data_IF_816548491439
#
_entry.id   IF_816548491439
#
_cell.length_a   1.000
_cell.length_b   1.000
_cell.length_c   1.000
_cell.angle_alpha   90.00
_cell.angle_beta   90.00
_cell.angle_gamma   90.00
#
_symmetry.space_group_name_H-M   'P 1'
#
loop_
_entity.id
_entity.type
_entity.pdbx_description
1 polymer ?
#
# COMPACT_ATOMS: atom_id res chain seq x y z
N UNK A 1 4.62 -22.21 -13.25
CA UNK A 1 5.53 -21.88 -13.48
C UNK A 1 6.53 -22.35 -14.65
N UNK A 2 6.39 -22.32 -16.12
CA UNK A 2 6.94 -23.00 -16.88
C UNK A 2 8.30 -21.58 -17.78
N UNK A 3 7.58 -20.53 -17.45
CA UNK A 3 8.50 -19.26 -18.01
C UNK A 3 9.84 -18.39 -17.29
N UNK A 4 10.88 -18.74 -17.66
CA UNK A 4 11.89 -17.98 -16.66
C UNK A 4 11.34 -16.98 -16.67
N UNK A 5 11.04 -15.90 -17.30
CA UNK A 5 10.26 -14.71 -17.35
C UNK A 5 9.54 -14.33 -16.01
N UNK A 6 8.65 -15.64 -15.73
CA UNK A 6 7.89 -15.13 -14.59
C UNK A 6 8.42 -15.05 -13.13
N UNK A 7 9.68 -16.06 -13.13
CA UNK A 7 10.00 -16.32 -12.21
C UNK A 7 10.88 -15.17 -11.54
N UNK A 8 11.87 -14.93 -12.71
CA UNK A 8 12.66 -13.04 -12.50
C UNK A 8 11.95 -12.42 -12.11
N UNK A 9 10.62 -12.08 -12.85
CA UNK A 9 9.32 -11.04 -12.24
C UNK A 9 9.22 -11.28 -10.82
N UNK A 10 8.96 -12.48 -10.37
CA UNK A 10 8.40 -13.09 -9.27
C UNK A 10 9.45 -12.44 -7.89
N UNK A 11 10.96 -12.88 -8.30
CA UNK A 11 12.29 -12.68 -7.79
C UNK A 11 12.39 -11.09 -7.50
N UNK A 12 12.19 -10.37 -8.52
CA UNK A 12 12.19 -8.76 -8.91
C UNK A 12 11.09 -8.54 -7.69
N UNK A 13 10.33 -8.86 -8.05
CA UNK A 13 9.05 -8.26 -7.81
C UNK A 13 8.69 -8.47 -5.66
N UNK A 14 9.35 -9.48 -5.46
CA UNK A 14 9.08 -10.03 -4.43
C UNK A 14 10.53 -9.14 -2.81
N UNK A 15 11.82 -9.03 -3.98
CA UNK A 15 12.51 -8.02 -2.95
C UNK A 15 12.62 -7.26 -3.15
N UNK A 16 12.56 -6.31 -4.34
CA UNK A 16 12.26 -5.12 -4.53
C UNK A 16 10.23 -4.60 -3.47
N UNK A 17 9.40 -5.40 -3.40
CA UNK A 17 8.47 -4.71 -2.76
C UNK A 17 9.37 -4.68 -1.53
N UNK A 18 9.48 -6.09 -1.14
CA UNK A 18 10.38 -6.47 0.87
C UNK A 18 11.14 -4.81 0.89
N UNK A 19 12.10 -4.60 -0.05
CA UNK A 19 12.92 -3.17 0.60
C UNK A 19 12.07 -1.96 0.53
N UNK A 20 11.00 -1.62 -0.49
CA UNK A 20 10.03 -0.41 -0.48
C UNK A 20 9.55 -0.61 0.43
N UNK A 21 8.82 -1.45 0.94
CA UNK A 21 8.22 -1.68 2.56
C UNK A 21 8.69 -1.17 3.80
N UNK A 22 10.26 -2.07 3.74
CA UNK A 22 11.13 -1.73 5.31
C UNK A 22 11.84 -0.74 5.64
N UNK A 23 12.39 -0.15 3.60
CA UNK A 23 13.11 1.27 3.93
C UNK A 23 11.89 3.09 4.14
N UNK A 24 11.00 2.72 3.97
CA UNK A 24 9.97 3.84 3.71
C UNK A 24 10.06 4.38 4.54
N UNK A 25 10.03 5.36 4.84
CA UNK A 25 10.06 6.77 5.84
C UNK A 25 8.88 6.54 6.27
N UNK A 26 7.78 6.57 5.50
CA UNK A 26 6.34 7.44 5.62
C UNK A 26 5.62 5.75 6.58
N UNK A 27 6.17 4.72 6.22
CA UNK A 27 5.51 3.77 7.20
C UNK A 27 5.78 3.97 8.64
N UNK A 28 7.25 4.73 9.19
CA UNK A 28 8.09 4.40 10.43
C UNK A 28 6.94 5.46 10.95
N UNK A 29 7.14 7.08 9.91
CA UNK A 29 6.83 7.97 10.89
C UNK A 29 5.40 7.91 11.17
N UNK A 30 4.24 6.71 10.48
CA UNK A 30 2.38 6.54 11.17
C UNK A 30 3.13 5.52 12.45
N UNK A 31 4.19 4.92 12.60
CA UNK A 31 4.19 4.22 13.31
C UNK A 31 4.21 4.96 14.53
N UNK A 32 5.21 5.97 14.33
CA UNK A 32 6.09 6.73 15.75
C UNK A 32 5.10 7.68 15.76
N UNK A 33 4.00 7.85 15.57
CA UNK A 33 3.21 8.76 15.75
C UNK A 33 1.19 7.96 16.46
N UNK A 34 1.64 6.91 16.27
CA UNK A 34 0.69 6.39 16.81
C UNK A 34 1.01 5.97 18.55
N UNK A 35 0.36 5.61 18.91
CA UNK A 35 0.18 4.35 20.33
C UNK A 35 0.97 3.37 20.45
N UNK A 36 1.93 2.70 20.85
CA UNK A 36 2.65 1.83 21.09
C UNK A 36 1.66 0.69 21.19
N UNK A 37 0.41 0.93 22.01
CA UNK A 37 -0.79 -0.41 22.40
C UNK A 37 -1.60 -0.70 20.84
N UNK A 38 -2.07 0.31 20.68
CA UNK A 38 -2.67 0.30 19.26
C UNK A 38 -1.49 0.07 17.90
N UNK A 39 -0.24 0.61 17.73
CA UNK A 39 0.33 0.56 16.64
C UNK A 39 0.58 -0.93 16.47
N UNK A 40 1.07 -1.92 17.33
CA UNK A 40 1.45 -3.21 17.03
C UNK A 40 0.20 -4.13 16.28
N UNK A 41 -0.87 -4.21 17.23
CA UNK A 41 -1.78 -4.81 16.72
C UNK A 41 -2.26 -4.59 15.29
N UNK A 42 -1.96 -2.99 15.27
CA UNK A 42 -3.28 -2.49 14.01
C UNK A 42 -2.45 -2.42 12.69
N UNK A 43 -0.96 -2.87 12.62
CA UNK A 43 0.37 -2.97 11.92
C UNK A 43 -0.36 -4.88 11.36
N UNK A 44 -0.52 -5.61 12.73
CA UNK A 44 -0.85 -6.97 12.03
C UNK A 44 -2.19 -7.22 11.52
N UNK A 45 -3.19 -6.59 11.90
CA UNK A 45 -4.19 -6.52 11.32
C UNK A 45 -4.44 -5.82 9.67
N UNK A 46 -3.48 -4.92 9.77
CA UNK A 46 -3.57 -4.46 8.70
C UNK A 46 -2.77 -5.10 7.54
N UNK A 47 -1.95 -5.98 7.82
CA UNK A 47 -0.67 -6.60 6.58
C UNK A 47 -1.73 -7.91 6.61
N UNK A 48 -2.66 -8.58 7.62
CA UNK A 48 -3.24 -9.79 7.10
C UNK A 48 -4.44 -9.44 6.19
N UNK A 49 -5.33 -8.21 6.51
CA UNK A 49 -6.30 -7.88 5.47
C UNK A 49 -5.78 -6.65 4.12
N UNK A 50 -4.32 -6.52 4.12
CA UNK A 50 -3.73 -5.69 3.12
C UNK A 50 -3.58 -7.21 1.90
N UNK A 51 -3.22 -8.17 2.19
CA UNK A 51 -2.66 -9.92 1.32
C UNK A 51 -4.60 -9.48 0.47
N UNK A 52 -5.44 -9.55 0.69
CA UNK A 52 -6.73 -9.46 0.62
C UNK A 52 -6.82 -8.83 -0.78
N UNK A 53 -6.94 -7.57 -0.63
CA UNK A 53 -7.13 -6.54 -1.40
C UNK A 53 -6.52 -6.70 -2.50
N UNK A 54 -5.03 -6.86 -2.92
CA UNK A 54 -4.56 -7.16 -4.55
C UNK A 54 -5.17 -8.29 -4.59
N UNK A 55 -4.83 -9.06 -3.76
CA UNK A 55 -5.02 -10.81 -4.54
C UNK A 55 -6.46 -11.00 -4.84
N UNK A 56 -7.29 -10.37 -4.20
CA UNK A 56 -8.63 -10.59 -4.38
C UNK A 56 -9.20 -9.48 -5.61
N UNK A 57 -8.52 -8.35 -5.85
CA UNK A 57 -8.43 -7.36 -6.99
C UNK A 57 -7.73 -8.47 -7.98
N UNK A 58 -6.53 -8.18 -8.29
CA UNK A 58 -5.94 -9.16 -9.49
C UNK A 58 -6.58 -10.23 -9.78
N UNK A 59 -6.68 -11.16 -9.13
CA UNK A 59 -6.94 -12.12 -9.35
C UNK A 59 -8.31 -12.76 -10.13
N UNK A 60 -9.64 -11.78 -9.45
CA UNK A 60 -10.79 -11.48 -9.99
C UNK A 60 -10.97 -10.67 -11.09
N UNK A 61 -10.35 -9.78 -11.38
CA UNK A 61 -10.12 -9.13 -12.29
C UNK A 61 -9.61 -9.62 -13.76
N UNK A 62 -8.31 -10.28 -13.19
CA UNK A 62 -7.84 -11.19 -14.02
C UNK A 62 -8.24 -12.19 -14.70
N UNK A 63 -9.10 -13.08 -14.05
CA UNK A 63 -9.58 -14.00 -14.74
C UNK A 63 -11.03 -13.75 -15.11
N UNK A 64 -11.49 -12.77 -14.67
CA UNK A 64 -13.07 -11.68 -15.06
C UNK A 64 -12.85 -11.91 -15.94
N UNK A 65 -11.77 -11.06 -16.73
CA UNK A 65 -11.52 -10.24 -17.96
C UNK A 65 -11.05 -11.69 -18.93
N UNK A 66 -10.35 -12.40 -18.47
CA UNK A 66 -10.35 -13.57 -19.88
C UNK A 66 -11.23 -14.67 -19.53
N UNK A 67 -12.63 -14.64 -19.01
CA UNK A 67 -13.85 -15.38 -19.25
C UNK A 67 -14.74 -14.39 -20.19
N UNK A 68 -14.49 -12.80 -19.75
CA UNK A 68 -15.50 -11.79 -20.85
C UNK A 68 -14.84 -11.65 -22.17
N UNK A 69 -13.81 -12.43 -22.65
CA UNK A 69 -13.03 -12.06 -24.04
C UNK A 69 -14.02 -12.07 -25.00
N UNK A 70 -14.95 -13.37 -24.64
CA UNK A 70 -15.77 -14.10 -25.79
C UNK A 70 -16.75 -13.36 -25.41
N UNK A 71 -17.05 -12.79 -24.90
CA UNK A 71 -18.88 -11.63 -24.80
C UNK A 71 -18.89 -10.39 -25.34
N UNK A 72 -19.89 -10.20 -26.29
CA UNK A 72 -19.62 -8.84 -26.87
C UNK A 72 -19.65 -7.34 -26.10
N UNK A 73 -19.93 -7.78 -24.63
CA UNK A 73 -19.62 -6.73 -23.47
C UNK A 73 -17.83 -6.20 -23.68
N UNK A 74 -17.03 -6.99 -23.88
CA UNK A 74 -15.81 -6.88 -24.11
C UNK A 74 -15.45 -5.84 -25.22
N UNK A 75 -14.85 -4.74 -24.15
CA UNK A 75 -13.91 -3.94 -25.86
C UNK A 75 -13.16 -4.26 -26.08
N UNK A 76 -12.26 -5.00 -26.41
CA UNK A 76 -11.75 -5.53 -27.34
C UNK A 76 -12.20 -7.08 -28.17
N UNK A 77 -13.64 -7.21 -27.84
CA UNK A 77 -14.43 -8.41 -28.34
C UNK A 77 -14.08 -8.49 -29.90
N UNK A 78 -13.66 -9.67 -30.72
CA UNK A 78 -13.48 -10.10 -31.86
C UNK A 78 -11.30 -9.94 -32.13
N UNK A 79 -10.73 -9.45 -31.08
CA UNK A 79 -9.28 -9.16 -31.26
C UNK A 79 -8.69 -9.49 -29.81
N UNK A 80 -7.30 -9.93 -29.61
CA UNK A 80 -6.66 -10.34 -28.44
C UNK A 80 -6.34 -9.02 -28.29
N UNK A 81 -5.99 -8.71 -26.91
CA UNK A 81 -5.19 -7.45 -26.35
C UNK A 81 -3.55 -7.18 -26.96
N UNK A 82 -3.68 -6.12 -27.69
CA UNK A 82 -1.82 -5.67 -28.10
C UNK A 82 -0.84 -5.82 -26.75
N UNK A 83 -0.01 -6.06 -27.03
CA UNK A 83 1.10 -5.86 -26.04
C UNK A 83 1.53 -4.42 -24.88
N UNK A 84 1.26 -3.44 -26.05
CA UNK A 84 0.87 -2.26 -25.75
C UNK A 84 -0.11 -2.45 -24.99
N UNK A 85 -1.24 -2.79 -25.00
CA UNK A 85 -2.56 -2.64 -23.95
C UNK A 85 -2.14 -3.42 -23.05
N UNK A 86 -1.56 -4.73 -22.65
CA UNK A 86 -1.36 -5.70 -21.93
C UNK A 86 -0.45 -4.50 -20.96
N UNK A 87 0.96 -3.95 -21.54
CA UNK A 87 1.59 -3.65 -20.67
C UNK A 87 1.17 -2.24 -19.99
N UNK A 88 0.67 -1.84 -20.69
CA UNK A 88 -0.09 -0.39 -19.61
C UNK A 88 -1.22 -0.75 -18.90
N UNK A 89 -1.36 -1.81 -18.67
CA UNK A 89 -2.41 -2.59 -17.38
C UNK A 89 -3.84 -2.22 -18.00
N UNK A 90 -4.00 -2.41 -19.39
CA UNK A 90 -5.75 -1.84 -19.63
C UNK A 90 -6.69 -3.21 -18.69
N UNK A 91 -6.20 -3.99 -18.51
CA UNK A 91 -7.04 -5.48 -18.25
C UNK A 91 -8.01 -4.93 -17.16
N UNK A 92 -7.62 -3.85 -16.26
CA UNK A 92 -8.52 -3.52 -14.83
C UNK A 92 -9.76 -2.57 -15.30
N UNK A 93 -9.38 -1.83 -15.94
CA UNK A 93 -10.29 -0.91 -16.58
C UNK A 93 -11.31 -1.32 -17.68
N UNK A 94 -10.89 -2.56 -18.66
CA UNK A 94 -11.81 -3.19 -19.32
C UNK A 94 -12.55 -4.27 -18.86
N UNK A 95 -12.06 -4.73 -17.78
CA UNK A 95 -12.74 -5.89 -16.75
C UNK A 95 -14.07 -5.12 -16.27
N UNK A 96 -13.66 -3.90 -15.77
CA UNK A 96 -14.59 -3.01 -15.39
C UNK A 96 -15.34 -2.29 -16.29
N UNK A 97 -14.77 -2.05 -17.36
CA UNK A 97 -16.13 -1.66 -18.64
C UNK A 97 -16.77 -2.84 -18.94
N UNK A 98 -16.52 -4.20 -19.20
CA UNK A 98 -17.48 -4.90 -19.40
C UNK A 98 -18.46 -5.69 -18.48
N UNK A 99 -18.28 -5.29 -17.02
CA UNK A 99 -19.34 -5.62 -15.78
C UNK A 99 -20.07 -4.24 -15.54
N UNK A 100 -19.59 -3.29 -15.38
CA UNK A 100 -20.18 -2.25 -15.39
C UNK A 100 -20.29 -1.21 -16.01
N UNK A 101 -20.24 -1.34 -17.76
CA UNK A 101 -19.93 -0.15 -18.75
C UNK A 101 -19.36 0.78 -18.17
N UNK A 102 -19.45 2.12 -18.88
CA UNK A 102 -18.70 3.11 -18.98
C UNK A 102 -18.58 3.43 -17.17
N UNK A 103 -18.98 3.50 -16.21
CA UNK A 103 -19.24 4.18 -15.61
C UNK A 103 -17.62 2.97 -14.34
N UNK A 104 -17.81 2.05 -14.66
CA UNK A 104 -16.69 1.23 -14.52
C UNK A 104 -15.12 1.14 -14.55
N UNK A 105 -15.18 1.73 -15.80
CA UNK A 105 -14.03 2.51 -16.29
C UNK A 105 -13.63 4.05 -14.96
N UNK A 106 -14.62 4.47 -15.11
CA UNK A 106 -14.31 5.66 -14.12
C UNK A 106 -14.47 5.16 -12.76
N UNK A 107 -14.56 4.45 -12.94
CA UNK A 107 -14.51 4.04 -11.09
C UNK A 107 -13.23 3.68 -10.95
N UNK A 108 -12.40 2.78 -11.65
CA UNK A 108 -11.31 2.33 -11.93
C UNK A 108 -10.24 3.62 -11.93
N UNK A 109 -10.80 4.51 -12.65
CA UNK A 109 -9.35 5.71 -12.73
C UNK A 109 -9.55 6.45 -11.32
N UNK A 110 -10.54 6.71 -10.82
CA UNK A 110 -11.07 7.67 -9.67
C UNK A 110 -10.36 6.73 -8.56
N UNK A 111 -10.98 5.44 -8.70
CA UNK A 111 -9.65 4.83 -7.75
C UNK A 111 -8.08 4.81 -7.62
N UNK A 112 -7.24 4.53 -9.12
CA UNK A 112 -6.37 5.07 -9.18
C UNK A 112 -5.69 6.02 -8.92
N UNK A 113 -6.70 7.31 -9.09
CA UNK A 113 -6.35 8.89 -8.73
C UNK A 113 -5.59 8.68 -7.49
N UNK A 114 -7.34 8.27 -6.81
CA UNK A 114 -7.20 8.48 -5.48
C UNK A 114 -5.76 8.05 -4.57
N UNK A 115 -5.49 6.43 -4.82
CA UNK A 115 -4.73 5.64 -4.40
C UNK A 115 -3.14 6.09 -4.61
N UNK A 116 -2.87 6.95 -5.97
CA UNK A 116 -1.70 7.70 -6.59
C UNK A 116 -1.61 9.08 -6.14
N UNK A 117 -2.44 9.58 -5.54
CA UNK A 117 -2.71 10.99 -4.45
C UNK A 117 -2.31 10.76 -2.94
N UNK A 118 -2.79 9.81 -2.53
CA UNK A 118 -2.59 9.06 -1.15
C UNK A 118 -0.92 8.75 -0.95
N UNK A 119 -0.71 7.82 -2.05
CA UNK A 119 1.17 7.62 -1.48
C UNK A 119 1.74 8.74 -2.02
N UNK A 120 1.80 9.53 -3.23
CA UNK A 120 2.35 10.89 -3.51
C UNK A 120 1.98 11.74 -2.00
N UNK A 121 0.83 12.10 -1.27
CA UNK A 121 1.15 12.95 -0.41
C UNK A 121 2.10 12.32 1.34
N UNK A 122 1.97 10.94 1.02
CA UNK A 122 2.95 9.99 2.26
C UNK A 122 3.97 10.48 2.19
N UNK A 123 4.58 10.32 0.84
CA UNK A 123 5.76 10.08 0.34
C UNK A 123 6.73 11.81 0.33
N UNK A 124 5.61 12.81 -0.45
CA UNK A 124 6.51 13.99 0.01
C UNK A 124 6.51 14.07 1.27
N UNK A 125 5.91 14.43 2.52
CA UNK A 125 6.08 14.27 3.78
C UNK A 125 7.24 13.42 4.58
N UNK A 126 7.47 12.26 3.76
CA UNK A 126 8.17 11.23 4.25
C UNK A 126 9.62 12.50 3.65
N UNK A 127 9.96 12.50 2.25
CA UNK A 127 10.84 13.04 1.87
C UNK A 127 11.58 14.71 2.80
N UNK A 128 10.16 15.29 2.67
CA UNK A 128 10.60 16.57 3.25
C UNK A 128 10.91 16.39 4.80
N UNK A 129 10.84 15.16 5.85
CA UNK A 129 11.04 15.08 7.18
C UNK A 129 12.60 14.65 6.99
N UNK A 130 12.81 13.78 6.10
CA UNK A 130 14.06 13.75 6.36
C UNK A 130 15.12 14.88 6.00
N UNK A 131 14.78 15.88 4.63
CA UNK A 131 15.47 17.13 4.58
C UNK A 131 15.82 18.26 6.02
N UNK A 132 14.14 18.06 6.29
CA UNK A 132 13.93 18.99 7.68
C UNK A 132 15.08 18.51 9.06
N UNK A 133 14.54 16.68 9.25
CA UNK A 133 15.39 16.55 10.62
C UNK A 133 16.88 15.56 10.08
N UNK A 134 16.87 15.13 9.34
CA UNK A 134 18.71 14.25 9.24
C UNK A 134 19.40 15.57 8.31
N UNK A 135 19.20 16.14 7.14
CA UNK A 135 19.88 17.22 6.76
C UNK A 135 20.10 18.40 7.46
N UNK A 136 18.79 19.10 7.55
CA UNK A 136 18.73 20.83 8.29
C UNK A 136 19.26 20.83 9.94
N UNK A 137 18.69 19.63 10.59
CA UNK A 137 19.29 19.86 11.94
C UNK A 137 20.53 19.32 12.47
N UNK A 138 20.48 18.00 11.55
CA UNK A 138 22.16 17.29 11.80
C UNK A 138 23.33 18.24 11.39
N UNK A 139 23.23 18.77 10.32
CA UNK A 139 24.42 19.28 9.63
C UNK A 139 24.37 20.90 9.41
N UNK A 140 23.43 21.54 9.53
CA UNK A 140 23.00 22.64 9.31
C UNK A 140 23.12 23.49 10.90
N UNK A 141 22.16 22.81 11.22
CA UNK A 141 21.85 23.89 12.71
C UNK A 141 21.10 22.70 13.69
N UNK A 142 21.82 22.51 14.16
CA UNK A 142 22.30 21.38 15.07
C UNK A 142 21.29 21.45 16.43
N UNK A 143 20.87 23.01 16.73
CA UNK A 143 20.04 24.01 18.09
C UNK A 143 18.77 24.15 17.44
N UNK A 144 18.66 23.19 16.44
CA UNK A 144 17.00 24.19 15.42
C UNK A 144 15.87 23.91 16.69
N UNK A 145 14.94 24.77 16.56
CA UNK A 145 13.66 24.94 17.67
C UNK A 145 12.94 23.94 16.41
N UNK A 146 12.15 23.34 17.52
CA UNK A 146 11.41 22.69 16.53
C UNK A 146 9.96 23.62 15.68
N UNK A 147 10.01 24.48 15.68
CA UNK A 147 9.29 25.67 14.90
C UNK A 147 10.40 25.93 13.67
N UNK A 148 11.65 26.08 13.91
CA UNK A 148 12.62 25.92 12.67
C UNK A 148 12.87 25.09 11.75
N UNK A 149 12.36 23.45 12.14
CA UNK A 149 12.59 22.51 11.75
C UNK A 149 10.86 21.89 10.92
N UNK A 150 10.00 22.53 11.72
CA UNK A 150 8.74 22.47 10.63
C UNK A 150 8.91 23.24 10.08
N UNK A 151 9.20 24.38 9.91
CA UNK A 151 9.09 25.51 8.84
C UNK A 151 9.90 25.11 7.51
N UNK A 152 10.92 24.74 7.74
CA UNK A 152 12.49 24.11 6.25
C UNK A 152 11.02 22.74 6.12
N UNK A 153 10.83 21.87 6.62
CA UNK A 153 9.65 20.53 6.16
C UNK A 153 8.50 21.31 5.37
N UNK A 154 7.79 22.68 5.51
CA UNK A 154 6.77 22.89 4.79
C UNK A 154 7.56 23.53 3.30
N UNK A 155 9.03 24.22 3.34
CA UNK A 155 9.81 24.87 2.56
C UNK A 155 10.19 23.82 1.67
N UNK A 156 10.75 22.67 2.20
CA UNK A 156 10.91 20.97 1.02
C UNK A 156 10.05 20.79 0.84
N UNK A 157 8.94 20.47 1.15
CA UNK A 157 7.36 20.10 0.27
C UNK A 157 7.00 21.10 -0.59
N UNK A 158 7.36 21.98 -0.56
CA UNK A 158 6.68 23.46 -1.40
C UNK A 158 7.60 23.13 -3.04
N UNK A 159 8.89 23.11 -2.38
CA UNK A 159 10.49 22.93 -3.06
C UNK A 159 10.04 21.67 -4.54
N UNK A 160 9.86 20.51 -3.45
CA UNK A 160 9.92 19.16 -4.13
C UNK A 160 8.38 18.77 -4.76
N UNK A 161 7.07 19.90 -5.04
CA UNK A 161 6.49 20.16 -5.46
C UNK A 161 6.14 21.06 -6.50
N UNK A 162 7.19 22.43 -6.74
CA UNK A 162 7.58 22.93 -7.89
C UNK A 162 8.39 22.68 -8.58
N UNK A 163 9.90 21.40 -8.51
CA UNK A 163 10.15 20.75 -8.85
C UNK A 163 9.32 19.92 -9.64
N UNK A 164 8.89 18.78 -9.21
CA UNK A 164 7.93 17.87 -9.49
C UNK A 164 6.99 18.92 -11.14
N UNK A 165 6.41 19.86 -10.15
CA UNK A 165 5.64 20.60 -11.59
C UNK A 165 6.02 21.27 -12.57
N UNK A 166 7.16 20.80 -12.73
CA UNK A 166 7.56 21.52 -14.13
C UNK A 166 7.41 20.59 -15.70
N UNK A 167 6.54 19.56 -15.03
CA UNK A 167 5.35 18.96 -16.25
C UNK A 167 4.62 19.09 -15.57
N UNK A 168 3.16 20.18 -15.18
CA UNK A 168 1.89 20.01 -15.40
C UNK A 168 1.04 20.14 -14.25
N UNK A 169 0.14 21.11 -14.21
CA UNK A 169 -0.82 21.33 -13.46
C UNK A 169 -0.62 21.88 -11.51
N UNK A 170 -0.61 23.43 -11.75
CA UNK A 170 -0.60 23.89 -10.71
C UNK A 170 -1.31 23.33 -9.32
N UNK A 171 -0.84 22.58 -8.30
CA UNK A 171 -2.03 21.99 -7.34
C UNK A 171 -2.63 22.23 -5.80
N UNK A 172 -1.38 24.19 -6.17
CA UNK A 172 -1.87 25.05 -4.79
C UNK A 172 -2.36 25.26 -4.00
N UNK A 173 -3.89 25.10 -4.79
CA UNK A 173 -5.12 24.91 -4.19
C UNK A 173 -5.49 23.79 -2.99
N UNK A 174 -5.09 22.68 -3.53
CA UNK A 174 -5.86 21.51 -2.86
C UNK A 174 -4.82 21.03 -1.63
N UNK A 175 -3.32 21.66 -1.78
CA UNK A 175 -2.58 21.21 -0.33
C UNK A 175 -3.02 21.73 0.94
N UNK A 176 -4.15 22.71 0.99
CA UNK A 176 -4.24 23.60 1.73
C UNK A 176 -6.36 22.96 2.64
N UNK A 177 -6.54 22.17 1.73
CA UNK A 177 -7.76 21.40 2.13
C UNK A 177 -7.57 19.98 2.37
N UNK A 178 -6.84 19.49 2.63
CA UNK A 178 -6.06 18.18 3.20
C UNK A 178 -5.46 18.35 4.74
N UNK A 179 -5.44 18.97 5.15
CA UNK A 179 -4.67 19.36 6.76
C UNK A 179 -6.07 18.93 7.44
N UNK A 180 -6.88 17.64 7.97
CA UNK A 180 -6.88 17.59 9.59
C UNK A 180 -6.31 16.39 9.81
N UNK A 181 -4.43 16.55 9.56
CA UNK A 181 -3.69 15.69 10.45
C UNK A 181 -2.48 16.77 10.97
N UNK A 182 -3.24 17.40 11.95
CA UNK A 182 -2.05 17.98 12.88
C UNK A 182 -1.23 16.90 13.27
N UNK A 183 -0.11 16.59 11.88
CA UNK A 183 0.69 16.35 12.73
C UNK A 183 1.96 16.86 13.04
N UNK A 184 1.29 17.03 14.22
CA UNK A 184 2.22 17.64 15.74
C UNK A 184 3.11 16.69 15.94
N UNK A 185 4.79 17.14 15.24
CA UNK A 185 5.88 16.75 15.61
C UNK A 185 6.01 16.85 16.87
N UNK A 186 5.95 15.56 17.64
CA UNK A 186 6.08 15.64 19.13
C UNK A 186 7.00 16.86 19.80
N UNK A 187 6.13 17.98 20.11
CA UNK A 187 6.92 19.02 21.02
C UNK A 187 7.88 18.45 21.55
N UNK A 188 9.04 19.20 20.86
CA UNK A 188 10.24 18.27 21.84
C UNK A 188 10.70 16.68 20.57
N UNK A 189 11.74 17.04 19.93
CA UNK A 189 12.25 15.61 19.11
C UNK A 189 13.57 14.62 19.71
N UNK A 190 13.83 15.46 21.23
CA UNK A 190 14.58 14.99 21.95
C UNK A 190 14.15 14.70 23.97
N UNK A 191 13.04 14.32 23.93
CA UNK A 191 12.58 14.00 25.18
C UNK A 191 12.41 12.18 24.50
N UNK A 192 12.82 11.34 25.25
CA UNK A 192 12.44 10.37 25.08
C UNK A 192 11.37 9.77 25.96
N UNK A 193 10.44 9.54 25.33
CA UNK A 193 9.23 8.74 25.64
C UNK A 193 9.56 7.90 27.12
N UNK A 194 9.45 8.67 28.14
CA UNK A 194 9.81 7.33 29.50
C UNK A 194 9.41 6.47 29.40
N UNK A 195 9.40 5.33 28.70
CA UNK A 195 8.33 4.22 28.80
C UNK A 195 8.46 3.69 30.07
N UNK A 196 7.23 3.60 30.61
CA UNK A 196 7.58 2.63 32.04
C UNK A 196 7.97 1.67 32.10
N UNK A 197 8.45 0.40 32.91
CA UNK A 197 8.95 -0.56 33.26
C UNK A 197 8.05 -1.83 32.27
N UNK A 198 6.67 -1.40 32.58
CA UNK A 198 5.54 -1.93 32.07
C UNK A 198 5.27 -1.77 30.88
N UNK A 199 5.23 -1.12 30.24
CA UNK A 199 5.15 -0.58 28.56
C UNK A 199 6.26 -1.23 27.97
N UNK A 200 7.69 -1.24 28.30
CA UNK A 200 8.89 -1.67 27.95
C UNK A 200 8.71 -3.31 27.84
N UNK A 201 7.70 -4.05 29.00
CA UNK A 201 7.72 -5.74 28.56
C UNK A 201 6.75 -5.73 28.09
N UNK A 202 5.74 -4.90 27.55
CA UNK A 202 4.50 -5.05 26.64
C UNK A 202 5.26 -4.99 25.28
N UNK A 203 5.88 -3.85 25.02
CA UNK A 203 6.55 -3.79 24.01
C UNK A 203 7.55 -5.08 23.26
N UNK A 204 8.13 -5.42 24.12
CA UNK A 204 9.13 -6.65 23.92
C UNK A 204 8.41 -7.96 23.61
N UNK A 205 6.88 -8.30 24.06
CA UNK A 205 6.15 -9.56 23.81
C UNK A 205 5.49 -9.19 22.47
N UNK A 206 4.95 -7.73 22.63
CA UNK A 206 4.72 -7.42 21.35
C UNK A 206 5.36 -7.23 19.80
N UNK A 207 6.98 -7.20 19.85
CA UNK A 207 7.85 -7.22 19.16
C UNK A 207 7.52 -8.45 18.84
N UNK A 208 7.95 -9.58 19.35
CA UNK A 208 8.10 -11.08 19.96
C UNK A 208 7.24 -11.35 18.50
N UNK A 209 6.03 -11.19 19.15
CA UNK A 209 4.73 -11.92 18.54
C UNK A 209 4.30 -11.24 17.16
N UNK A 210 5.40 -9.92 16.54
CA UNK A 210 4.74 -9.09 15.63
C UNK A 210 6.35 -10.04 14.58
N UNK A 211 7.40 -10.10 14.99
CA UNK A 211 8.33 -11.09 14.26
C UNK A 211 7.94 -12.69 13.83
N UNK A 212 7.38 -13.38 14.94
CA UNK A 212 6.56 -14.28 14.86
C UNK A 212 6.11 -14.37 14.20
N UNK A 213 4.87 -13.80 13.88
CA UNK A 213 3.55 -13.33 12.81
C UNK A 213 3.89 -12.74 11.61
N UNK A 214 5.07 -12.07 11.50
CA UNK A 214 5.38 -11.89 9.87
C UNK A 214 6.30 -12.69 9.59
N UNK A 215 7.24 -13.40 10.16
CA UNK A 215 7.92 -14.59 9.85
C UNK A 215 7.13 -16.05 9.29
N UNK A 216 5.59 -16.45 10.21
CA UNK A 216 5.04 -17.34 9.60
C UNK A 216 4.27 -16.89 8.62
N UNK A 217 3.78 -15.75 8.00
CA UNK A 217 3.10 -15.17 7.24
C UNK A 217 3.90 -15.44 6.07
N UNK A 218 5.16 -14.67 6.02
CA UNK A 218 6.22 -14.99 4.96
C UNK A 218 6.29 -16.41 4.48
N UNK A 219 6.30 -17.17 5.23
CA UNK A 219 6.87 -18.86 5.20
C UNK A 219 5.08 -19.04 4.14
N UNK A 220 4.47 -18.87 4.63
CA UNK A 220 2.88 -19.85 4.29
C UNK A 220 2.67 -18.80 3.60
N UNK A 221 2.84 -17.80 2.72
CA UNK A 221 2.08 -16.93 1.73
C UNK A 221 3.22 -16.87 0.53
N UNK A 222 4.17 -17.02 1.43
CA UNK A 222 5.44 -16.85 0.08
C UNK A 222 6.35 -18.46 -0.22
N UNK A 223 6.18 -19.40 0.27
CA UNK A 223 6.99 -20.28 0.51
C UNK A 223 6.15 -21.80 0.18
N UNK A 224 4.97 -21.71 1.14
CA UNK A 224 3.76 -23.06 1.43
C UNK A 224 3.02 -22.89 0.61
N UNK A 225 2.54 -21.70 0.23
CA UNK A 225 1.39 -21.64 -0.70
C UNK A 225 1.88 -22.24 -2.59
N UNK A 226 2.86 -20.92 -2.94
CA UNK A 226 2.96 -21.28 -3.94
C UNK A 226 3.61 -22.49 -4.46
N UNK A 227 4.74 -23.11 -3.59
CA UNK A 227 5.20 -23.97 -4.01
C UNK A 227 3.97 -25.41 -3.45
N UNK A 228 3.44 -25.22 -2.95
CA UNK A 228 2.09 -26.49 -3.12
C UNK A 228 1.29 -26.77 -4.04
N UNK A 229 0.79 -25.30 -4.78
CA UNK A 229 0.27 -24.64 -6.00
C UNK A 229 1.31 -25.19 -7.32
N UNK A 230 2.49 -25.24 -7.08
CA UNK A 230 3.50 -25.95 -8.18
C UNK A 230 3.82 -27.42 -8.55
N UNK A 231 4.35 -27.94 -6.99
CA UNK A 231 4.24 -29.17 -6.90
C UNK A 231 3.18 -30.60 -7.72
N UNK A 232 1.78 -29.87 -7.20
CA UNK A 232 0.76 -30.34 -7.35
C UNK A 232 0.04 -30.48 -8.99
N UNK A 233 1.00 -29.67 -9.71
CA UNK A 233 0.48 -28.97 -10.91
C UNK A 233 -1.14 -28.75 -10.90
N UNK A 234 -1.51 -27.73 -9.93
CA UNK A 234 -3.34 -27.93 -9.90
C UNK A 234 -3.32 -26.96 -11.05
N UNK A 235 -4.67 -27.59 -11.97
CA UNK A 235 -5.11 -26.80 -12.56
C UNK A 235 -6.92 -25.98 -12.21
N UNK A 236 -6.28 -24.84 -12.88
CA UNK A 236 -7.65 -23.89 -11.79
C UNK A 236 -9.35 -24.57 -12.40
N UNK A 237 -10.17 -24.93 -11.37
CA UNK A 237 -11.16 -25.33 -12.29
C UNK A 237 -11.95 -24.43 -12.08
N UNK A 238 -13.03 -24.53 -12.83
CA UNK A 238 -14.37 -23.58 -12.77
C UNK A 238 -15.01 -23.60 -10.80
N UNK A 239 -15.18 -24.75 -10.47
CA UNK A 239 -15.47 -24.97 -8.74
C UNK A 239 -14.93 -24.33 -8.25
N UNK A 240 -13.31 -24.42 -8.16
CA UNK A 240 -12.34 -23.76 -7.24
C UNK A 240 -12.70 -22.50 -7.82
N UNK A 241 -12.34 -21.65 -8.94
CA UNK A 241 -12.78 -20.42 -8.97
C UNK A 241 -14.10 -20.07 -8.36
N UNK A 242 -15.18 -20.56 -8.20
CA UNK A 242 -16.23 -20.19 -7.79
C UNK A 242 -16.17 -19.60 -6.12
N UNK A 243 -15.60 -20.97 -5.39
CA UNK A 243 -15.01 -21.05 -4.31
C UNK A 243 -14.13 -19.78 -3.61
N UNK A 244 -12.96 -19.45 -4.46
CA UNK A 244 -12.34 -18.42 -4.53
C UNK A 244 -13.00 -17.61 -4.87
N UNK A 245 -13.50 -17.39 -5.46
CA UNK A 245 -14.94 -15.89 -5.68
C UNK A 245 -15.18 -15.30 -4.11
N UNK A 246 -15.98 -16.44 -3.32
CA UNK A 246 -16.51 -16.04 -2.22
C UNK A 246 -16.03 -15.86 -0.95
N UNK A 247 -14.48 -16.58 -1.17
CA UNK A 247 -13.64 -16.49 0.10
C UNK A 247 -13.25 -15.11 -0.01
N UNK A 248 -12.60 -14.55 -1.23
CA UNK A 248 -12.32 -13.10 -1.88
C UNK A 248 -12.99 -12.34 -1.30
N UNK A 249 -14.74 -12.39 -1.79
CA UNK A 249 -15.76 -11.21 -1.20
C UNK A 249 -16.13 -10.93 0.57
N UNK A 250 -15.71 -12.36 1.07
CA UNK A 250 -16.14 -12.27 2.52
C UNK A 250 -15.10 -11.90 3.11
N UNK A 251 -13.59 -12.00 2.18
CA UNK A 251 -11.83 -11.20 2.85
C UNK A 251 -12.16 -9.75 2.99
N UNK A 252 -13.07 -9.59 1.58
CA UNK A 252 -12.87 -7.85 1.67
C UNK A 252 -13.99 -7.29 2.76
N UNK A 253 -15.27 -7.59 2.66
CA UNK A 253 -16.13 -7.39 4.04
C UNK A 253 -15.63 -7.39 5.33
N UNK A 254 -14.70 -8.24 5.76
CA UNK A 254 -14.23 -8.42 6.49
C UNK A 254 -12.97 -7.74 7.11
N UNK A 255 -12.34 -7.46 6.42
CA UNK A 255 -11.53 -6.22 6.41
C UNK A 255 -12.20 -4.42 6.66
N UNK A 256 -13.17 -4.52 5.34
CA UNK A 256 -14.23 -3.44 5.54
C UNK A 256 -14.71 -3.37 7.34
N UNK A 257 -15.31 -4.05 7.74
CA UNK A 257 -15.84 -4.55 9.21
C UNK A 257 -14.84 -4.14 10.15
N UNK A 258 -13.65 -4.36 9.83
CA UNK A 258 -12.22 -4.81 10.93
C UNK A 258 -12.00 -2.90 10.87
N UNK A 259 -11.72 -2.21 9.63
CA UNK A 259 -11.43 -0.90 9.51
C UNK A 259 -12.53 -0.47 10.33
N UNK A 260 -13.92 -0.45 10.15
CA UNK A 260 -15.12 -0.05 10.51
C UNK A 260 -15.20 0.09 11.94
N UNK A 261 -14.62 -0.83 12.52
CA UNK A 261 -14.44 -1.36 14.20
C UNK A 261 -13.33 -0.55 14.93
N UNK A 262 -12.28 -0.68 14.44
CA UNK A 262 -10.51 0.46 14.99
C UNK A 262 -11.06 1.65 14.51
N UNK A 263 -12.08 2.07 14.00
CA UNK A 263 -12.79 3.66 13.96
C UNK A 263 -12.86 3.70 15.34
N UNK A 264 -13.75 3.15 15.61
CA UNK A 264 -14.87 3.47 16.93
C UNK A 264 -14.36 3.02 18.15
N UNK A 265 -13.24 3.03 18.32
CA UNK A 265 -12.34 2.67 19.94
C UNK A 265 -11.54 3.74 19.69
#
# INVERSE_FOLDING_TARGET
MTSPSAVEFGILHTLGNFGLVIMDSSYWQKAYSANVAAAVPGYLVGGIIYFGLPWCLGSVMGIGSLALQNFPSWPAYGRELSTAELNAGLILPYAGMAVAGKAGAVAVVIVVFMAVTSTMSAELIAVSSIISSDVYHTYLKRDASGKQIMFVSHLACIELIDDSSSDSVDFKEKAEAESPVNFEFSEDPLSPRIHTDQEEQYMRKMSLISGIAGAVSFVVVWIIWPFSMYGSRFIFQPMFFSGWLVVSVIWVFVGLLTIAQVNNT
#
